data_IF_579406847838
#
_entry.id   IF_579406847838
#
_cell.length_a   1.000
_cell.length_b   1.000
_cell.length_c   1.000
_cell.angle_alpha   90.00
_cell.angle_beta   90.00
_cell.angle_gamma   90.00
#
_symmetry.space_group_name_H-M   'P 1'
#
loop_
_entity.id
_entity.type
_entity.pdbx_description
1 polymer ?
#
# COMPACT_ATOMS: atom_id res chain seq x y z
N UNK A 1 -11.21 -29.59 -25.50
CA UNK A 1 -11.36 -28.11 -25.11
C UNK A 1 -10.29 -27.73 -23.46
N UNK A 2 -9.45 -26.72 -23.91
CA UNK A 2 -8.68 -26.57 -22.83
C UNK A 2 -9.51 -25.44 -22.36
N UNK A 3 -9.57 -25.89 -20.88
CA UNK A 3 -10.77 -24.64 -20.08
C UNK A 3 -9.62 -23.57 -19.73
N UNK A 4 -9.80 -22.46 -20.29
CA UNK A 4 -9.60 -21.04 -19.77
C UNK A 4 -10.52 -20.05 -19.30
N UNK A 5 -10.26 -19.29 -18.89
CA UNK A 5 -11.20 -18.33 -17.99
C UNK A 5 -10.38 -16.85 -18.58
N UNK A 6 -11.67 -15.90 -19.30
CA UNK A 6 -11.06 -14.53 -19.55
C UNK A 6 -11.88 -13.53 -18.30
N UNK A 7 -10.96 -12.67 -18.68
CA UNK A 7 -10.89 -11.40 -17.75
C UNK A 7 -10.69 -10.22 -18.12
N UNK A 8 -11.30 -9.28 -18.18
CA UNK A 8 -11.44 -7.68 -18.89
C UNK A 8 -11.22 -7.08 -17.33
N UNK A 9 -9.91 -6.05 -17.53
CA UNK A 9 -9.18 -5.06 -17.62
C UNK A 9 -9.81 -3.65 -17.70
N UNK A 10 -10.30 -3.34 -17.02
CA UNK A 10 -10.78 -1.44 -17.54
C UNK A 10 -9.77 -0.95 -17.16
N UNK A 11 -9.24 0.07 -18.66
CA UNK A 11 -8.14 0.59 -18.28
C UNK A 11 -8.24 2.12 -17.65
N UNK A 12 -9.55 2.39 -16.96
CA UNK A 12 -9.67 3.51 -16.33
C UNK A 12 -8.85 2.85 -14.73
N UNK A 13 -9.18 1.53 -14.30
CA UNK A 13 -8.47 0.86 -13.18
C UNK A 13 -7.37 0.67 -12.94
N UNK A 14 -6.62 0.17 -14.08
CA UNK A 14 -5.72 -0.72 -14.70
C UNK A 14 -4.92 -0.31 -15.89
N UNK A 15 -3.34 -0.03 -15.59
CA UNK A 15 -2.45 0.24 -16.72
C UNK A 15 -2.04 -1.21 -17.45
N UNK A 16 -2.14 -0.79 -18.52
CA UNK A 16 -1.61 -2.04 -19.30
C UNK A 16 -0.63 -3.25 -19.13
N UNK A 17 0.52 -1.66 -18.51
CA UNK A 17 1.77 -2.19 -18.02
C UNK A 17 1.55 -3.28 -16.54
N UNK A 18 0.57 -2.53 -15.75
CA UNK A 18 0.55 -3.08 -14.74
C UNK A 18 0.18 -4.56 -14.66
N UNK A 19 -0.92 -4.89 -15.94
CA UNK A 19 -1.73 -6.08 -16.15
C UNK A 19 -0.15 -7.23 -16.77
N UNK A 20 0.27 -6.84 -17.43
CA UNK A 20 1.20 -7.63 -18.34
C UNK A 20 2.55 -7.88 -17.05
N UNK A 21 2.82 -6.94 -16.10
CA UNK A 21 3.90 -7.20 -14.97
C UNK A 21 3.00 -8.66 -14.08
N UNK A 22 1.83 -8.53 -14.00
CA UNK A 22 1.20 -9.49 -12.82
C UNK A 22 1.36 -10.90 -14.10
N UNK A 23 1.15 -10.73 -15.40
CA UNK A 23 1.19 -12.01 -16.09
C UNK A 23 2.85 -12.04 -15.73
N UNK A 24 3.59 -11.78 -16.05
CA UNK A 24 4.92 -12.15 -16.09
C UNK A 24 5.32 -12.60 -14.52
N UNK A 25 4.61 -11.86 -13.58
CA UNK A 25 5.42 -12.58 -12.19
C UNK A 25 4.32 -13.84 -11.68
N UNK A 26 3.12 -13.89 -12.59
CA UNK A 26 3.08 -15.48 -12.34
C UNK A 26 2.72 -16.04 -13.89
N UNK A 27 4.04 -16.09 -14.41
CA UNK A 27 4.01 -16.90 -15.71
C UNK A 27 4.82 -18.53 -15.36
N UNK A 28 5.36 -18.67 -14.29
CA UNK A 28 5.86 -19.93 -14.03
C UNK A 28 4.47 -21.45 -13.60
N UNK A 29 3.41 -20.59 -12.93
CA UNK A 29 2.11 -20.96 -12.91
C UNK A 29 0.95 -21.22 -13.98
N UNK A 30 0.96 -19.89 -14.32
CA UNK A 30 -0.46 -19.70 -15.32
C UNK A 30 0.24 -19.13 -16.78
N UNK A 31 -0.40 -19.76 -18.04
CA UNK A 31 -0.14 -19.18 -18.77
C UNK A 31 -1.60 -17.87 -19.60
N UNK A 32 -1.00 -16.72 -19.95
CA UNK A 32 -1.49 -16.05 -19.93
C UNK A 32 -1.25 -15.13 -20.81
N UNK A 33 -2.79 -15.08 -21.64
CA UNK A 33 -2.62 -14.43 -22.77
C UNK A 33 -3.13 -13.12 -23.12
N UNK A 34 -2.52 -11.99 -23.03
CA UNK A 34 -3.22 -10.53 -23.23
C UNK A 34 -3.27 -10.16 -24.51
N UNK A 35 -4.19 -9.53 -24.76
CA UNK A 35 -4.42 -8.81 -26.19
C UNK A 35 -5.25 -7.77 -25.34
N UNK A 36 -5.32 -6.32 -26.30
CA UNK A 36 -6.07 -4.62 -26.11
C UNK A 36 -7.92 -5.37 -26.51
N UNK A 37 -8.38 -4.55 -25.80
CA UNK A 37 -9.51 -4.46 -25.94
C UNK A 37 -10.67 -4.05 -26.68
N UNK A 38 -9.74 -3.14 -27.22
CA UNK A 38 -10.21 -2.25 -28.26
C UNK A 38 -10.61 -0.55 -27.57
N UNK A 39 -10.76 -0.91 -26.07
CA UNK A 39 -11.93 0.15 -25.78
C UNK A 39 -11.01 0.97 -24.57
N UNK A 40 -9.16 0.48 -24.75
CA UNK A 40 -8.69 1.08 -23.85
C UNK A 40 -8.13 0.89 -22.67
N UNK A 41 -9.10 -1.17 -22.19
CA UNK A 41 -8.23 -2.11 -21.62
C UNK A 41 -7.59 -2.96 -21.92
N UNK A 42 -7.23 -4.17 -21.72
CA UNK A 42 -6.83 -5.73 -21.31
C UNK A 42 -7.84 -6.41 -21.17
N UNK A 43 -7.99 -7.40 -22.58
CA UNK A 43 -8.28 -8.71 -22.27
C UNK A 43 -7.37 -9.65 -21.95
N UNK A 44 -7.38 -10.81 -20.48
CA UNK A 44 -6.67 -11.74 -20.61
C UNK A 44 -7.07 -13.33 -20.58
N UNK A 45 -6.67 -13.89 -21.43
CA UNK A 45 -7.37 -15.35 -21.15
C UNK A 45 -5.92 -16.33 -20.16
N UNK A 46 -6.16 -16.85 -19.26
CA UNK A 46 -5.82 -17.12 -18.39
C UNK A 46 -5.95 -18.83 -17.98
N UNK A 47 -5.09 -19.70 -18.01
CA UNK A 47 -5.26 -20.74 -17.89
C UNK A 47 -4.23 -21.79 -16.88
N UNK A 48 -3.87 -22.54 -15.86
CA UNK A 48 -5.93 -22.83 -16.01
C UNK A 48 -6.62 -22.40 -15.38
N UNK A 49 -8.54 -21.87 -15.55
CA UNK A 49 -8.71 -21.24 -15.22
C UNK A 49 -9.29 -20.87 -13.88
N UNK A 50 -8.72 -21.13 -12.82
CA UNK A 50 -8.37 -21.11 -11.06
C UNK A 50 -7.85 -20.34 -10.96
N UNK A 51 -6.64 -19.60 -11.47
CA UNK A 51 -5.95 -18.35 -11.67
C UNK A 51 -6.43 -17.13 -11.89
N UNK A 52 -7.16 -17.44 -12.36
CA UNK A 52 -7.86 -15.69 -12.64
C UNK A 52 -7.77 -14.94 -11.37
N UNK A 53 -8.30 -15.32 -10.37
CA UNK A 53 -8.23 -14.70 -9.21
C UNK A 53 -6.44 -14.41 -8.58
N UNK A 54 -6.12 -15.11 -8.63
CA UNK A 54 -4.38 -15.01 -8.64
C UNK A 54 -3.70 -13.82 -9.77
N UNK A 55 -4.04 -13.60 -10.78
CA UNK A 55 -4.04 -12.87 -11.82
C UNK A 55 -4.67 -11.31 -11.07
N UNK A 56 -6.05 -11.01 -10.93
CA UNK A 56 -6.82 -9.81 -10.79
C UNK A 56 -5.91 -9.51 -9.57
N UNK A 57 -5.48 -10.85 -8.36
CA UNK A 57 -4.88 -9.86 -7.38
C UNK A 57 -3.47 -8.95 -7.54
N UNK A 58 -2.87 -10.07 -8.60
CA UNK A 58 -1.27 -9.55 -8.85
C UNK A 58 -1.25 -8.20 -9.71
N UNK A 59 -2.05 -8.33 -10.49
CA UNK A 59 -2.86 -6.91 -11.47
C UNK A 59 -3.29 -5.40 -10.43
N UNK A 60 -3.79 -6.09 -9.49
CA UNK A 60 -4.49 -4.97 -8.62
C UNK A 60 -3.41 -4.53 -7.55
N UNK A 61 -2.04 -5.54 -7.29
CA UNK A 61 -0.74 -5.02 -6.59
C UNK A 61 0.24 -4.38 -7.36
N UNK A 62 0.23 -4.79 -8.85
CA UNK A 62 1.45 -4.12 -9.62
C UNK A 62 0.95 -2.44 -9.87
N UNK A 63 -0.81 -2.54 -9.99
CA UNK A 63 -0.99 -1.29 -10.11
C UNK A 63 -1.03 0.11 -9.33
N UNK A 64 -1.38 -0.69 -7.51
CA UNK A 64 -0.64 0.06 -6.36
C UNK A 64 0.95 0.49 -6.32
N UNK A 65 1.56 -0.57 -6.75
CA UNK A 65 3.35 -0.02 -6.96
C UNK A 65 3.81 0.55 -8.07
N UNK A 66 2.88 0.85 -9.23
CA UNK A 66 2.80 1.96 -10.21
C UNK A 66 2.61 3.21 -9.87
N UNK A 67 1.19 3.30 -9.10
CA UNK A 67 0.89 4.73 -8.45
C UNK A 67 2.07 5.02 -7.50
N UNK A 68 2.52 4.78 -6.39
CA UNK A 68 3.46 4.18 -5.62
C UNK A 68 4.42 4.86 -6.13
N UNK A 69 5.22 4.41 -7.49
CA UNK A 69 6.33 4.58 -7.89
C UNK A 69 6.47 5.87 -8.69
N UNK A 70 5.18 6.12 -9.19
CA UNK A 70 4.73 7.59 -9.80
C UNK A 70 4.82 8.66 -8.93
N UNK A 71 3.78 8.87 -7.48
CA UNK A 71 3.70 9.05 -6.71
C UNK A 71 5.36 9.48 -6.07
N UNK A 72 5.70 8.85 -5.79
CA UNK A 72 7.11 8.99 -4.66
C UNK A 72 7.79 8.99 -5.75
N UNK A 73 7.89 9.50 -7.62
CA UNK A 73 9.15 9.88 -8.16
C UNK A 73 9.68 11.40 -7.52
N UNK A 74 9.35 11.99 -7.17
CA UNK A 74 10.34 13.33 -6.59
C UNK A 74 11.16 12.96 -5.47
N UNK A 75 10.71 12.17 -4.88
CA UNK A 75 11.31 12.11 -3.66
C UNK A 75 12.46 10.93 -3.66
N UNK A 76 12.27 9.86 -4.68
CA UNK A 76 13.14 8.84 -5.01
C UNK A 76 14.56 9.88 -5.95
N UNK A 77 13.84 10.31 -6.90
CA UNK A 77 14.82 10.95 -7.54
C UNK A 77 15.72 12.09 -6.59
N UNK A 78 14.95 12.91 -5.53
CA UNK A 78 16.12 13.55 -4.20
C UNK A 78 16.69 12.71 -3.33
N UNK A 79 16.21 11.95 -3.01
CA UNK A 79 17.54 10.74 -2.38
C UNK A 79 18.59 10.07 -3.08
N UNK A 80 18.48 9.67 -4.79
CA UNK A 80 19.35 9.38 -5.12
C UNK A 80 20.40 10.40 -5.46
N UNK A 81 19.79 11.58 -5.84
CA UNK A 81 20.08 13.02 -5.77
C UNK A 81 21.28 12.95 -4.61
N UNK A 82 20.85 12.93 -3.80
CA UNK A 82 21.62 13.40 -2.39
C UNK A 82 22.45 11.93 -1.86
N UNK A 83 22.51 10.71 -2.35
CA UNK A 83 23.36 9.83 -2.15
C UNK A 83 24.22 10.11 -3.13
N UNK A 84 23.93 10.43 -4.25
CA UNK A 84 25.16 10.38 -5.37
C UNK A 84 26.63 11.86 -5.21
N UNK A 85 25.73 12.69 -4.73
CA UNK A 85 25.88 14.13 -4.24
C UNK A 85 27.21 13.51 -2.95
N UNK A 86 26.52 13.05 -1.95
CA UNK A 86 27.15 12.23 -1.20
C UNK A 86 28.18 11.00 -0.97
N UNK A 87 28.26 10.42 -1.86
CA UNK A 87 29.30 9.63 -2.61
C UNK A 87 30.44 9.90 -3.61
N UNK A 88 29.85 11.17 -3.84
CA UNK A 88 30.82 11.86 -5.14
C UNK A 88 31.81 12.62 -4.74
N UNK A 89 31.68 13.04 -2.95
CA UNK A 89 33.05 13.36 -2.37
C UNK A 89 32.89 15.19 -2.67
N UNK A 90 32.33 15.71 -3.29
CA UNK A 90 32.03 17.09 -3.05
C UNK A 90 30.68 17.27 -2.23
N UNK A 91 31.18 17.32 -0.50
CA UNK A 91 31.03 17.47 1.04
C UNK A 91 31.85 18.44 0.37
N UNK A 92 31.79 19.95 -0.12
CA UNK A 92 32.51 21.05 0.36
C UNK A 92 31.91 21.82 1.57
N UNK A 93 31.52 20.93 2.81
CA UNK A 93 31.17 20.67 4.44
C UNK A 93 31.03 19.43 4.34
N UNK A 94 32.41 19.47 5.32
CA UNK A 94 32.40 17.85 6.13
C UNK A 94 31.20 16.79 6.50
N UNK A 95 31.31 15.80 6.37
CA UNK A 95 30.41 14.80 7.17
C UNK A 95 30.06 15.92 8.50
N UNK A 96 27.98 15.95 8.80
CA UNK A 96 27.38 16.67 9.92
C UNK A 96 28.17 16.19 10.49
N UNK A 97 28.94 17.20 11.28
CA UNK A 97 29.41 16.58 12.89
C UNK A 97 28.40 16.26 13.26
N UNK A 98 28.27 15.06 14.16
CA UNK A 98 26.91 14.53 14.88
C UNK A 98 26.38 15.57 15.52
N UNK A 99 25.07 15.79 15.11
CA UNK A 99 24.01 17.07 15.40
C UNK A 99 24.39 17.88 16.35
N UNK A 100 25.20 19.04 16.37
CA UNK A 100 25.68 20.07 17.30
C UNK A 100 24.80 19.57 18.64
N UNK A 101 25.68 19.01 19.62
CA UNK A 101 25.13 18.59 20.94
C UNK A 101 24.17 19.84 21.30
N UNK A 102 22.52 19.45 21.61
CA UNK A 102 22.17 20.47 22.19
C UNK A 102 22.75 21.27 23.19
N UNK A 103 22.57 22.67 23.12
CA UNK A 103 23.25 23.13 24.75
C UNK A 103 21.64 22.95 25.44
N UNK A 104 22.25 22.89 26.77
CA UNK A 104 21.46 23.11 27.99
C UNK A 104 20.75 23.58 28.01
N UNK A 105 19.94 24.74 27.20
CA UNK A 105 18.70 25.55 27.07
C UNK A 105 18.17 24.85 25.87
N UNK A 106 18.36 24.42 24.81
CA UNK A 106 18.09 23.50 24.47
C UNK A 106 17.20 22.18 24.16
N UNK A 107 17.84 21.21 25.12
CA UNK A 107 17.53 20.34 25.80
C UNK A 107 16.85 20.20 26.98
N UNK A 108 17.00 21.18 27.53
CA UNK A 108 15.67 22.00 28.51
C UNK A 108 14.07 22.18 27.92
N UNK A 109 14.30 22.80 26.84
CA UNK A 109 13.23 23.34 25.81
C UNK A 109 12.36 21.83 25.29
N UNK A 110 13.17 21.07 24.72
CA UNK A 110 12.83 19.80 23.92
C UNK A 110 12.12 19.05 24.87
N UNK A 111 12.77 18.96 26.05
CA UNK A 111 12.05 18.00 27.63
C UNK A 111 10.73 18.57 27.97
N UNK A 112 10.58 19.56 27.96
CA UNK A 112 9.15 20.68 27.88
C UNK A 112 8.39 20.09 26.95
N UNK A 113 8.77 20.11 25.71
CA UNK A 113 7.85 19.74 24.31
C UNK A 113 7.40 18.45 24.46
N UNK A 114 8.37 17.42 24.73
CA UNK A 114 7.81 15.97 24.81
C UNK A 114 7.39 15.88 26.02
N UNK A 115 7.13 16.53 27.14
CA UNK A 115 6.37 16.71 28.26
C UNK A 115 4.64 17.14 28.27
N UNK A 116 4.38 18.43 27.40
CA UNK A 116 3.37 19.04 26.87
C UNK A 116 2.94 17.91 26.02
N UNK A 117 3.31 17.42 24.89
CA UNK A 117 2.79 16.22 23.73
C UNK A 117 2.65 15.04 24.73
N UNK A 118 2.86 14.71 25.82
CA UNK A 118 2.97 13.47 26.22
C UNK A 118 1.63 13.63 27.17
N UNK A 119 1.83 14.82 27.88
CA UNK A 119 0.25 15.26 28.28
C UNK A 119 -0.93 15.55 27.03
N UNK A 120 -0.71 15.77 26.42
CA UNK A 120 -2.10 16.09 25.08
C UNK A 120 -2.36 14.34 25.02
N UNK A 121 -1.53 13.89 24.55
CA UNK A 121 -1.84 12.20 24.53
C UNK A 121 -2.93 11.90 25.07
N UNK A 122 -2.12 11.54 26.59
CA UNK A 122 -3.06 10.99 27.44
C UNK A 122 -4.00 11.43 27.82
N UNK A 123 -4.23 13.07 27.52
CA UNK A 123 -5.73 13.48 27.61
C UNK A 123 -6.54 13.26 26.78
N UNK A 124 -5.65 13.10 25.32
CA UNK A 124 -6.24 12.41 24.23
C UNK A 124 -6.88 11.26 24.28
N UNK A 125 -6.06 10.27 24.74
CA UNK A 125 -6.37 8.82 25.37
C UNK A 125 -7.47 8.66 26.19
N UNK A 126 -7.37 9.36 27.23
CA UNK A 126 -8.54 9.31 28.11
C UNK A 126 -9.78 9.79 28.05
N UNK A 127 -9.78 10.69 27.24
CA UNK A 127 -10.84 11.47 26.13
C UNK A 127 -11.45 9.93 25.37
N UNK A 128 -10.97 9.38 24.75
CA UNK A 128 -11.23 8.49 23.63
C UNK A 128 -11.63 6.86 24.09
N UNK A 129 -11.06 6.91 25.26
CA UNK A 129 -11.56 5.49 26.81
C UNK A 129 -12.95 6.11 27.20
N UNK A 130 -12.75 7.46 27.55
CA UNK A 130 -14.36 8.03 28.23
C UNK A 130 -15.44 7.92 26.97
N UNK A 131 -15.01 8.53 26.12
CA UNK A 131 -16.16 8.23 25.27
C UNK A 131 -16.45 7.05 24.88
N UNK A 132 -16.21 5.77 25.23
CA UNK A 132 -17.10 4.24 25.33
C UNK A 132 -16.33 4.14 23.30
N UNK A 133 -16.54 2.32 23.59
CA UNK A 133 -16.47 2.35 22.14
C UNK A 133 -17.72 2.56 21.21
N UNK A 134 -17.49 3.08 19.98
CA UNK A 134 -18.56 3.62 18.74
C UNK A 134 -19.13 3.10 18.82
N UNK A 135 -20.49 3.33 18.81
CA UNK A 135 -21.66 2.26 18.39
C UNK A 135 -21.71 1.86 17.48
N UNK A 136 -21.75 0.31 17.46
CA UNK A 136 -21.71 -1.02 16.24
C UNK A 136 -22.02 -0.10 14.96
N UNK A 137 -21.35 -0.22 14.32
CA UNK A 137 -22.16 0.29 12.94
C UNK A 137 -23.50 -0.76 11.92
N UNK A 138 -23.65 -0.25 11.27
CA UNK A 138 -25.50 -0.66 10.72
C UNK A 138 -24.95 -2.46 10.14
N UNK A 139 -23.57 -1.71 9.30
CA UNK A 139 -23.39 -3.33 9.09
C UNK A 139 -23.09 -4.73 10.03
N UNK A 140 -22.13 -4.00 11.36
CA UNK A 140 -21.82 -5.13 12.94
C UNK A 140 -23.34 -5.63 12.66
N UNK A 141 -24.26 -4.57 13.05
CA UNK A 141 -25.57 -4.77 13.58
C UNK A 141 -26.38 -6.06 12.77
N UNK A 142 -26.09 -5.92 11.51
CA UNK A 142 -26.91 -6.78 10.49
C UNK A 142 -26.06 -7.90 10.55
N UNK A 143 -24.56 -8.16 10.66
CA UNK A 143 -23.70 -9.32 10.86
C UNK A 143 -24.40 -10.20 12.08
N UNK A 144 -24.46 -9.37 13.08
CA UNK A 144 -24.33 -9.70 15.11
C UNK A 144 -26.26 -10.38 14.39
N UNK A 145 -27.42 -9.99 13.89
CA UNK A 145 -28.34 -10.35 13.14
C UNK A 145 -28.60 -11.50 12.54
N UNK A 146 -27.63 -12.03 11.76
CA UNK A 146 -27.62 -13.30 10.70
C UNK A 146 -26.72 -14.36 11.68
N UNK A 147 -27.33 -14.31 12.52
CA UNK A 147 -26.23 -15.52 13.34
C UNK A 147 -25.81 -16.54 12.97
N UNK A 148 -25.31 -17.56 13.27
CA UNK A 148 -24.54 -18.54 12.87
C UNK A 148 -25.68 -19.75 12.27
N UNK A 149 -25.91 -19.67 11.23
CA UNK A 149 -26.62 -21.26 10.95
C UNK A 149 -26.46 -22.13 11.06
N UNK A 150 -27.17 -22.61 12.30
CA UNK A 150 -27.09 -24.07 12.43
C UNK A 150 -27.52 -25.15 11.51
N UNK A 151 -26.19 -25.78 11.26
CA UNK A 151 -26.26 -26.82 10.21
C UNK A 151 -26.95 -27.99 11.10
N UNK A 152 -28.31 -28.37 9.92
CA UNK A 152 -29.06 -29.73 10.60
C UNK A 152 -28.05 -30.81 10.31
N UNK A 153 -27.73 -31.68 11.24
CA UNK A 153 -26.70 -32.61 11.42
C UNK A 153 -27.79 -33.63 10.71
N UNK A 154 -27.48 -35.00 10.02
CA UNK A 154 -27.93 -35.78 9.50
C UNK A 154 -29.04 -37.05 9.31
#
# INVERSE_FOLDING_TARGET
>A
MTDAAELEFDGALFHPDAVLAAAHALARRLRVSLKPDGRGGTLARVSPPEGADALLDEAAAQELRRRIAVETRPLREYIVTQSLLSAGGERTGAPAASSPALSPEEEAEVDRLIAEAEKEIAEKVSRFEAAGEPEPTWEERARAADGPAENPAP
#
